data_IF_018500794976
#
_entry.id   IF_018500794976
#
_cell.length_a   1.000
_cell.length_b   1.000
_cell.length_c   1.000
_cell.angle_alpha   90.00
_cell.angle_beta   90.00
_cell.angle_gamma   90.00
#
_symmetry.space_group_name_H-M   'P 1'
#
loop_
_entity.id
_entity.type
_entity.pdbx_description
1 polymer ?
#
# COMPACT_ATOMS: atom_id res chain seq x y z
N UNK A 1 5.44 -0.58 6.15
CA UNK A 1 5.51 -1.07 7.52
C UNK A 1 6.42 -0.89 7.93
N UNK A 2 7.20 -2.12 8.13
CA UNK A 2 8.31 -2.20 8.69
C UNK A 2 9.78 -0.93 8.29
N UNK A 3 9.70 -0.74 6.59
CA UNK A 3 10.50 0.75 6.39
C UNK A 3 10.00 1.90 6.55
N UNK A 4 8.80 1.94 7.00
CA UNK A 4 8.45 3.23 7.32
C UNK A 4 8.22 4.03 8.77
N UNK A 5 8.34 2.55 9.50
CA UNK A 5 8.24 2.99 10.98
C UNK A 5 9.53 3.71 11.72
N UNK A 6 10.55 3.40 10.97
CA UNK A 6 11.61 4.19 12.05
C UNK A 6 11.82 5.85 11.61
N UNK A 7 11.45 6.09 10.32
CA UNK A 7 11.22 7.08 9.59
C UNK A 7 10.06 8.32 10.38
N UNK A 8 9.41 7.13 11.66
CA UNK A 8 8.19 8.28 12.50
C UNK A 8 8.98 8.56 13.43
N UNK A 9 10.09 7.78 14.35
CA UNK A 9 10.40 8.03 15.46
C UNK A 9 11.75 8.46 15.72
N UNK A 10 12.54 8.44 14.46
CA UNK A 10 13.92 8.59 14.67
C UNK A 10 14.19 9.29 14.16
N UNK A 11 14.94 10.80 14.13
CA UNK A 11 16.08 11.69 13.53
C UNK A 11 17.48 10.82 13.09
N UNK A 12 17.15 10.37 11.96
CA UNK A 12 17.88 9.84 11.22
C UNK A 12 18.79 10.44 10.42
N UNK A 13 20.56 10.44 10.99
CA UNK A 13 21.34 10.92 9.94
C UNK A 13 21.31 11.25 8.19
N UNK A 14 21.34 12.07 7.73
CA UNK A 14 21.12 12.36 6.29
C UNK A 14 21.33 11.21 5.00
N UNK A 15 22.71 10.25 5.42
CA UNK A 15 23.01 8.96 4.51
C UNK A 15 22.52 8.13 4.80
N UNK A 16 21.29 7.81 6.01
CA UNK A 16 20.41 6.58 6.46
C UNK A 16 19.33 6.83 6.07
N UNK A 17 18.57 7.90 5.79
CA UNK A 17 17.29 8.61 5.79
C UNK A 17 17.74 8.11 4.15
N UNK A 18 18.38 8.93 3.41
CA UNK A 18 18.49 8.43 1.76
C UNK A 18 18.60 7.19 1.47
N UNK A 19 19.24 6.49 2.05
CA UNK A 19 19.23 4.42 1.67
C UNK A 19 17.85 4.12 2.41
N UNK A 20 17.44 4.48 3.63
CA UNK A 20 16.02 3.82 3.46
C UNK A 20 15.08 4.32 2.27
N UNK A 21 15.07 5.96 2.32
CA UNK A 21 13.88 6.17 1.18
C UNK A 21 13.84 5.48 -0.11
N UNK A 22 15.24 5.55 -0.77
CA UNK A 22 15.99 4.50 -1.63
C UNK A 22 14.78 2.78 -1.16
N UNK A 23 14.83 2.27 -0.85
CA UNK A 23 14.46 0.98 -0.30
C UNK A 23 12.87 0.81 -0.12
N UNK A 24 12.50 2.15 0.32
CA UNK A 24 11.03 2.06 0.15
C UNK A 24 10.39 2.75 -1.28
N UNK A 25 10.99 3.38 -1.80
CA UNK A 25 11.13 3.52 -3.31
C UNK A 25 10.94 2.30 -4.88
N UNK A 26 11.92 1.58 -4.37
CA UNK A 26 12.24 0.14 -4.67
C UNK A 26 11.10 -0.76 -4.37
N UNK A 27 10.75 -1.08 -2.98
CA UNK A 27 10.12 -1.86 -2.93
C UNK A 27 8.68 -1.43 -2.84
N UNK A 28 8.11 -0.21 -3.03
CA UNK A 28 6.95 0.40 -3.61
C UNK A 28 6.91 -0.18 -5.08
N UNK A 29 7.82 0.30 -5.79
CA UNK A 29 8.06 -0.16 -7.95
C UNK A 29 7.70 -1.68 -7.63
N UNK A 30 8.37 -3.04 -6.53
CA UNK A 30 7.61 -3.86 -7.21
C UNK A 30 6.30 -4.55 -6.84
N UNK A 31 5.65 -3.51 -6.05
CA UNK A 31 4.36 -3.62 -5.37
C UNK A 31 3.17 -3.89 -6.92
N UNK A 32 3.61 -2.63 -7.63
CA UNK A 32 2.30 -2.85 -8.58
C UNK A 32 2.32 -3.54 -9.58
N UNK A 33 3.58 -4.48 -9.94
CA UNK A 33 3.19 -5.35 -11.04
C UNK A 33 2.37 -6.43 -10.43
N UNK A 34 2.97 -7.04 -8.75
CA UNK A 34 3.04 -7.23 -8.32
C UNK A 34 1.52 -7.88 -8.40
N UNK A 35 0.59 -6.61 -7.97
CA UNK A 35 -1.04 -6.48 -7.86
C UNK A 35 -1.69 -6.72 -9.13
N UNK A 36 -0.73 -6.17 -10.05
CA UNK A 36 -1.61 -6.39 -11.39
C UNK A 36 -1.78 -8.02 -11.99
N UNK A 37 -0.98 -8.50 -11.71
CA UNK A 37 -0.84 -9.94 -11.58
C UNK A 37 -1.52 -10.97 -10.40
N UNK A 38 -1.70 -10.67 -9.71
CA UNK A 38 -3.30 -11.07 -8.89
C UNK A 38 -4.37 -10.45 -9.40
N UNK A 39 -4.60 -9.91 -9.68
CA UNK A 39 -5.52 -9.29 -10.24
C UNK A 39 -6.14 -9.88 -11.45
N UNK A 40 -5.29 -9.81 -12.83
CA UNK A 40 -5.19 -10.96 -13.75
C UNK A 40 -5.77 -12.20 -13.63
N UNK A 41 -5.22 -12.76 -12.40
CA UNK A 41 -5.14 -14.24 -11.62
C UNK A 41 -6.60 -14.04 -11.37
N UNK A 42 -7.19 -13.07 -10.38
CA UNK A 42 -8.05 -13.33 -10.01
C UNK A 42 -9.53 -12.73 -11.42
N UNK A 43 -9.31 -12.43 -12.29
CA UNK A 43 -10.32 -12.03 -13.06
C UNK A 43 -10.99 -13.03 -13.72
N UNK A 44 -12.35 -13.14 -13.75
CA UNK A 44 -13.08 -13.95 -14.36
C UNK A 44 -12.72 -13.55 -15.85
N UNK A 45 -12.81 -14.68 -16.99
CA UNK A 45 -13.20 -14.53 -18.06
C UNK A 45 -13.60 -13.82 -18.64
N UNK A 46 -13.24 -12.93 -19.72
CA UNK A 46 -13.96 -11.75 -20.30
C UNK A 46 -14.23 -10.32 -19.40
N UNK A 47 -13.82 -10.37 -17.98
CA UNK A 47 -14.14 -9.07 -17.15
C UNK A 47 -12.88 -8.74 -16.50
N UNK A 48 -11.68 -9.22 -17.33
CA UNK A 48 -10.47 -8.45 -16.82
C UNK A 48 -10.36 -7.02 -16.56
N UNK A 49 -10.79 -6.29 -17.75
CA UNK A 49 -11.36 -4.92 -17.84
C UNK A 49 -11.65 -3.93 -17.01
N UNK A 50 -12.99 -4.54 -16.13
CA UNK A 50 -13.51 -4.20 -15.51
C UNK A 50 -13.01 -4.17 -14.16
N UNK A 51 -12.23 -5.12 -14.02
CA UNK A 51 -11.48 -5.59 -12.33
C UNK A 51 -10.55 -4.78 -12.66
N UNK A 52 -9.93 -4.59 -13.55
CA UNK A 52 -8.36 -3.60 -13.52
C UNK A 52 -9.29 -2.12 -13.25
N UNK A 53 -10.48 -1.64 -14.03
CA UNK A 53 -10.75 -0.82 -13.91
C UNK A 53 -11.09 -0.22 -12.57
N UNK A 54 -11.77 -1.09 -11.43
CA UNK A 54 -11.80 -1.11 -10.18
C UNK A 54 -10.91 -0.63 -9.30
N UNK A 55 -9.70 -1.03 -9.61
CA UNK A 55 -8.64 -1.16 -8.76
C UNK A 55 -7.90 -0.06 -9.26
N UNK A 56 -7.93 0.48 -10.67
CA UNK A 56 -6.76 1.68 -10.81
C UNK A 56 -7.32 2.95 -10.52
N UNK A 57 -9.29 2.95 -10.35
CA UNK A 57 -10.23 4.02 -9.68
C UNK A 57 -9.87 4.01 -8.12
N UNK A 58 -9.96 2.98 -7.56
CA UNK A 58 -9.15 3.45 -6.05
C UNK A 58 -8.26 3.58 -6.16
N UNK A 59 -6.89 3.39 -6.65
CA UNK A 59 -5.76 4.01 -6.95
C UNK A 59 -5.61 5.74 -7.12
N UNK A 60 -6.39 5.86 -8.12
CA UNK A 60 -6.53 7.23 -8.34
C UNK A 60 -7.31 8.26 -7.01
N UNK A 61 -8.28 7.44 -6.61
CA UNK A 61 -8.89 8.18 -5.84
C UNK A 61 -8.20 8.37 -4.00
N UNK A 62 -7.72 7.65 -4.08
CA UNK A 62 -6.54 7.26 -3.17
C UNK A 62 -5.33 8.30 -3.30
N UNK A 63 -4.76 8.01 -4.30
CA UNK A 63 -3.63 9.25 -4.59
C UNK A 63 -4.16 10.66 -4.68
N UNK A 64 -5.43 10.87 -4.95
CA UNK A 64 -6.06 12.34 -4.71
C UNK A 64 -6.65 12.65 -3.35
N UNK A 65 -7.10 11.64 -2.87
CA UNK A 65 -7.56 12.11 -1.13
C UNK A 65 -6.51 12.04 -0.34
N UNK A 66 -5.59 11.52 -0.17
CA UNK A 66 -4.42 11.00 0.83
C UNK A 66 -3.45 12.14 1.25
N UNK A 67 -2.87 12.92 -0.23
CA UNK A 67 -2.09 14.32 0.24
C UNK A 67 -2.42 15.74 0.58
N UNK A 68 -3.67 15.71 0.65
CA UNK A 68 -4.83 16.66 1.16
C UNK A 68 -4.86 16.59 2.30
N UNK A 69 -5.31 15.11 3.32
CA UNK A 69 -5.79 14.70 4.58
C UNK A 69 -4.40 14.66 5.32
N UNK A 70 -3.21 14.50 4.99
CA UNK A 70 -2.13 13.56 5.47
C UNK A 70 -1.71 15.23 5.37
N UNK A 71 -1.47 16.27 4.52
CA UNK A 71 -1.08 17.61 4.12
C UNK A 71 -1.67 18.29 5.52
N UNK A 72 -2.89 18.21 6.23
CA UNK A 72 -3.48 18.93 7.20
C UNK A 72 -3.37 18.71 8.25
N UNK A 73 -2.47 17.64 8.81
CA UNK A 73 -1.75 16.36 9.42
C UNK A 73 -0.70 17.14 10.12
N UNK A 74 0.03 17.39 9.14
CA UNK A 74 1.62 17.65 8.76
C UNK A 74 1.94 19.69 9.68
N UNK A 75 0.58 20.05 9.12
CA UNK A 75 0.61 21.38 9.38
C UNK A 75 0.05 21.90 10.50
N UNK A 76 -1.03 20.96 11.49
CA UNK A 76 -0.64 20.50 12.59
C UNK A 76 0.18 20.51 13.23
N UNK A 77 1.54 20.56 12.43
CA UNK A 77 2.71 20.44 13.84
C UNK A 77 3.14 18.60 14.14
N UNK A 78 2.90 17.55 13.53
CA UNK A 78 2.60 16.73 13.71
C UNK A 78 2.86 15.58 12.61
N UNK A 79 3.88 15.50 11.91
CA UNK A 79 4.56 15.25 10.79
C UNK A 79 4.54 13.35 10.54
N UNK A 80 4.97 12.97 12.18
CA UNK A 80 5.08 11.65 12.30
C UNK A 80 3.69 10.64 11.92
N UNK A 81 2.88 11.61 11.77
CA UNK A 81 1.31 10.98 11.44
C UNK A 81 1.04 10.43 10.12
N UNK A 82 1.61 10.77 8.99
CA UNK A 82 1.95 10.57 7.85
C UNK A 82 2.73 9.07 7.77
N UNK A 83 3.61 8.87 8.62
CA UNK A 83 4.37 7.10 8.25
C UNK A 83 3.77 6.61 9.31
N UNK A 84 2.46 6.70 10.52
CA UNK A 84 1.89 5.87 11.08
C UNK A 84 0.78 5.61 10.35
N UNK A 85 -0.03 6.71 9.68
CA UNK A 85 -1.00 6.30 8.55
C UNK A 85 -0.59 5.48 6.98
N UNK A 86 0.29 6.03 6.99
CA UNK A 86 1.18 4.81 5.31
C UNK A 86 1.52 3.45 6.75
N UNK A 87 1.90 3.75 7.50
CA UNK A 87 2.18 2.12 8.50
C UNK A 87 0.87 1.15 8.58
N UNK A 88 -0.21 1.89 9.24
CA UNK A 88 -1.40 1.45 9.03
C UNK A 88 -2.08 0.49 7.51
N UNK A 89 -1.66 1.90 6.39
CA UNK A 89 -2.53 0.96 5.24
C UNK A 89 -1.23 0.37 4.88
N UNK A 90 -0.23 -0.41 4.57
CA UNK A 90 0.52 -1.41 4.37
C UNK A 90 0.10 -2.58 5.15
N UNK A 91 -0.55 -2.69 5.98
CA UNK A 91 -0.63 -4.00 6.83
C UNK A 91 -2.31 -3.93 6.49
N UNK A 92 -3.23 -3.05 6.23
CA UNK A 92 -4.55 -3.58 6.01
C UNK A 92 -4.21 -4.14 4.85
N UNK A 93 -3.60 -4.11 3.73
CA UNK A 93 -3.45 -5.05 2.42
C UNK A 93 -2.69 -6.31 2.77
N UNK A 94 -1.82 -7.06 3.41
CA UNK A 94 -1.95 -8.40 4.14
C UNK A 94 -2.90 -8.70 4.90
N UNK A 95 -3.52 -7.82 5.81
CA UNK A 95 -4.64 -8.76 6.52
C UNK A 95 -5.83 -8.90 5.34
N UNK A 96 -6.07 -8.09 4.40
CA UNK A 96 -7.20 -8.18 3.70
C UNK A 96 -7.02 -9.48 2.79
N UNK A 97 -6.06 -9.45 2.03
CA UNK A 97 -5.32 -10.89 1.39
C UNK A 97 -5.41 -11.98 2.29
N UNK A 98 -4.86 -12.04 3.35
CA UNK A 98 -5.14 -13.16 4.47
C UNK A 98 -6.06 -13.91 4.59
N UNK A 99 -7.20 -12.80 4.82
CA UNK A 99 -8.95 -13.23 4.96
C UNK A 99 -9.30 -13.50 4.06
N UNK A 100 -8.93 -13.20 2.73
CA UNK A 100 -9.23 -13.88 1.03
C UNK A 100 -8.93 -14.84 0.87
N UNK A 101 -7.70 -15.79 1.50
CA UNK A 101 -7.24 -16.87 1.20
C UNK A 101 -8.12 -17.76 2.28
N UNK A 102 -8.63 -17.38 3.47
CA UNK A 102 -9.39 -18.74 4.18
C UNK A 102 -10.77 -19.01 3.64
N UNK A 103 -10.96 -18.57 2.36
CA UNK A 103 -11.90 -19.45 1.78
C UNK A 103 -11.85 -20.04 0.45
N UNK A 104 -10.45 -20.31 0.18
CA UNK A 104 -10.09 -21.26 -0.67
C UNK A 104 -9.73 -22.55 -0.10
N UNK A 105 -10.47 -23.62 0.62
CA UNK A 105 -10.50 -24.37 0.76
C UNK A 105 -12.42 -25.16 1.07
N UNK A 106 -12.72 -24.84 0.10
CA UNK A 106 -13.52 -26.15 -0.17
C UNK A 106 -13.91 -27.29 -1.07
N UNK A 107 -13.71 -28.74 -0.64
CA UNK A 107 -13.58 -29.54 -1.80
C UNK A 107 -14.67 -30.07 -2.28
N UNK A 108 -13.64 -30.63 -4.00
CA UNK A 108 -14.73 -31.40 -4.52
C UNK A 108 -13.26 -32.38 -5.37
N UNK A 109 -13.56 -33.56 -5.89
CA UNK A 109 -14.03 -35.04 -5.16
C UNK A 109 -14.65 -34.96 -6.76
#
# INVERSE_FOLDING_TARGET
ALLTLPLAFMQLPFPVLFVLLALIGVSSGIIAPSRDMIVRKLAPAGSTGTVFGFVTTGFNAGGLIAPPLLGIAIDMGHPAWVFITAAIFFLVIPVTLGFGHGRSKAPAG
#
